data_IF_846018940469
#
_entry.id   IF_846018940469
#
_cell.length_a   1.000
_cell.length_b   1.000
_cell.length_c   1.000
_cell.angle_alpha   90.00
_cell.angle_beta   90.00
_cell.angle_gamma   90.00
#
_symmetry.space_group_name_H-M   'P 1'
#
loop_
_entity.id
_entity.type
_entity.pdbx_description
1 polymer ?
#
# COMPACT_ATOMS: atom_id res chain seq x y z
N UNK A 1 20.15 1.47 -6.80
CA UNK A 1 20.00 2.23 -6.36
C UNK A 1 18.40 1.79 -5.38
N UNK A 2 18.08 1.34 -4.17
CA UNK A 2 16.86 1.14 -3.27
C UNK A 2 15.93 2.38 -3.83
N UNK A 3 15.11 2.09 -4.69
CA UNK A 3 13.43 2.42 -4.67
C UNK A 3 12.72 2.14 -3.66
N UNK A 4 12.77 3.28 -2.72
CA UNK A 4 11.49 3.69 -1.79
C UNK A 4 10.37 2.99 -2.43
N UNK A 5 9.45 2.29 -1.94
CA UNK A 5 8.23 1.64 -1.92
C UNK A 5 7.29 2.49 -2.11
N UNK A 6 6.45 2.29 -3.58
CA UNK A 6 5.64 4.19 -3.40
C UNK A 6 4.58 3.37 -2.60
N UNK A 7 3.06 4.40 -1.98
CA UNK A 7 1.96 3.94 -1.07
C UNK A 7 0.90 4.76 -2.21
N UNK A 8 0.18 4.14 -2.45
CA UNK A 8 -0.93 4.98 -3.10
C UNK A 8 -2.61 4.79 -2.15
N UNK A 9 -2.71 5.74 -2.35
CA UNK A 9 -4.06 6.09 -1.38
C UNK A 9 -4.79 6.18 -2.18
N UNK A 10 -6.71 6.34 -2.27
CA UNK A 10 -7.74 6.11 -2.53
C UNK A 10 -8.21 7.90 -2.53
N UNK A 11 -8.63 8.23 -4.24
CA UNK A 11 -9.25 9.23 -4.01
C UNK A 11 -10.37 9.94 -3.28
N UNK A 12 -10.91 9.17 -2.86
CA UNK A 12 -11.89 9.31 -1.51
C UNK A 12 -11.81 8.98 -0.17
N UNK A 13 -10.18 9.18 -0.02
CA UNK A 13 -9.90 8.90 1.31
C UNK A 13 -10.26 10.51 1.74
N UNK A 14 -11.13 10.39 3.21
CA UNK A 14 -11.21 12.05 3.39
C UNK A 14 -10.05 12.52 5.08
N UNK A 15 -8.59 10.99 5.25
CA UNK A 15 -8.20 11.44 6.18
C UNK A 15 -7.29 12.27 5.67
N UNK A 16 -6.11 12.84 6.63
CA UNK A 16 -5.03 13.30 6.41
C UNK A 16 -4.23 12.86 5.51
N UNK A 17 -4.20 12.60 4.55
CA UNK A 17 -3.14 12.20 3.86
C UNK A 17 -1.43 12.71 3.98
N UNK A 18 -0.65 11.95 4.59
CA UNK A 18 0.95 11.81 5.48
C UNK A 18 1.69 12.34 4.10
N UNK A 19 1.29 12.63 2.71
CA UNK A 19 2.22 12.67 1.46
C UNK A 19 1.39 13.20 0.58
N UNK A 20 0.82 14.44 0.16
CA UNK A 20 0.42 14.64 -0.80
C UNK A 20 1.31 15.07 -1.94
N UNK A 21 1.38 14.45 -2.78
CA UNK A 21 2.23 14.43 -4.40
C UNK A 21 1.31 14.80 -4.98
N UNK A 22 1.16 16.50 -4.76
CA UNK A 22 -0.04 17.29 -5.63
C UNK A 22 0.48 16.75 -7.61
N UNK A 23 -0.97 16.29 -7.46
CA UNK A 23 -1.36 15.99 -8.95
C UNK A 23 -0.97 14.38 -9.61
N UNK A 24 -0.73 13.37 -8.91
CA UNK A 24 -0.60 12.48 -9.57
C UNK A 24 -1.90 11.81 -8.96
N UNK A 25 -2.60 11.21 -9.86
CA UNK A 25 -3.99 10.42 -10.31
C UNK A 25 -3.40 9.23 -10.81
N UNK A 26 -3.12 8.43 -10.46
CA UNK A 26 -3.32 6.87 -11.46
C UNK A 26 -4.59 5.76 -11.22
N UNK A 27 -4.69 5.52 -12.20
CA UNK A 27 -6.02 4.46 -12.61
C UNK A 27 -6.12 3.25 -11.94
N UNK A 28 -6.56 2.26 -12.05
CA UNK A 28 -6.85 1.25 -10.91
C UNK A 28 -6.09 0.02 -12.24
N UNK A 29 -5.86 0.37 -13.23
CA UNK A 29 -5.46 -0.75 -14.31
C UNK A 29 -3.79 -0.16 -14.38
N UNK A 30 -3.28 1.05 -13.93
CA UNK A 30 -1.95 1.46 -13.64
C UNK A 30 -1.31 0.56 -12.37
N UNK A 31 -2.25 0.61 -11.50
CA UNK A 31 -1.64 0.34 -10.40
C UNK A 31 -1.85 -1.42 -10.10
N UNK A 32 -2.55 -1.96 -11.23
CA UNK A 32 -2.62 -3.49 -11.40
C UNK A 32 -3.60 -4.50 -10.17
N UNK A 33 -4.43 -3.47 -9.81
CA UNK A 33 -5.61 -4.03 -9.02
C UNK A 33 -6.41 -4.80 -9.20
N UNK A 34 -6.28 -5.36 -10.64
CA UNK A 34 -7.46 -6.74 -10.62
C UNK A 34 -6.01 -7.76 -10.90
N UNK A 35 -5.13 -7.73 -10.66
CA UNK A 35 -3.57 -8.13 -10.18
C UNK A 35 -3.98 -9.12 -8.45
N UNK A 36 -4.29 -8.24 -7.49
CA UNK A 36 -4.62 -8.46 -6.21
C UNK A 36 -4.66 -9.81 -5.88
N UNK A 37 -4.39 -10.58 -5.20
CA UNK A 37 -4.48 -11.87 -5.22
C UNK A 37 -5.58 -12.20 -4.34
N UNK A 38 -6.32 -13.14 -4.70
CA UNK A 38 -7.71 -13.67 -3.75
C UNK A 38 -7.73 -14.05 -2.56
N UNK A 39 -6.27 -14.48 -1.88
CA UNK A 39 -5.59 -14.43 -0.66
C UNK A 39 -4.16 -13.60 -0.29
N UNK A 40 -4.73 -12.93 0.38
CA UNK A 40 -3.78 -12.05 1.08
C UNK A 40 -2.62 -12.97 2.16
N UNK A 41 -1.80 -11.74 2.70
CA UNK A 41 -1.06 -12.47 3.57
C UNK A 41 -0.63 -11.35 4.68
N UNK A 42 -1.83 -11.50 5.61
CA UNK A 42 -1.81 -10.79 6.74
C UNK A 42 -0.19 -10.62 7.31
N UNK A 43 0.01 -9.72 7.52
CA UNK A 43 1.04 -9.16 8.37
C UNK A 43 1.13 -8.21 9.25
N UNK A 44 1.92 -7.90 10.97
CA UNK A 44 1.68 -7.00 11.27
C UNK A 44 1.46 -6.04 11.61
N UNK A 45 0.83 -5.08 11.85
CA UNK A 45 0.46 -3.62 11.72
C UNK A 45 1.64 -3.00 11.46
N UNK A 46 1.65 -1.76 10.56
CA UNK A 46 2.64 -0.76 10.54
C UNK A 46 2.20 0.74 11.72
N UNK A 47 3.05 1.42 11.79
CA UNK A 47 2.88 2.45 12.49
C UNK A 47 2.37 3.26 11.83
N UNK A 48 2.89 3.94 10.65
CA UNK A 48 2.60 5.05 9.88
C UNK A 48 2.80 4.18 8.05
N UNK A 49 2.57 4.92 6.94
CA UNK A 49 2.75 5.21 5.70
C UNK A 49 3.84 5.14 5.60
N UNK A 50 5.06 5.79 5.97
CA UNK A 50 6.47 6.12 5.74
C UNK A 50 6.76 4.80 6.33
N UNK A 51 6.22 3.70 7.19
CA UNK A 51 7.02 2.58 7.55
C UNK A 51 6.82 1.93 6.56
N UNK A 52 6.24 2.16 5.36
CA UNK A 52 5.76 1.09 3.93
C UNK A 52 6.94 1.17 3.17
N UNK A 53 7.34 2.41 3.14
CA UNK A 53 7.97 2.90 1.73
C UNK A 53 9.59 2.52 2.26
N UNK A 54 10.21 1.98 3.08
CA UNK A 54 11.13 1.50 3.54
C UNK A 54 11.69 0.45 3.99
N UNK A 55 10.96 -0.50 3.78
CA UNK A 55 10.94 -2.20 3.87
C UNK A 55 12.12 -2.92 3.73
N UNK A 56 12.31 -2.17 2.30
CA UNK A 56 12.99 -3.55 1.25
C UNK A 56 14.46 -4.11 1.96
N UNK A 57 14.92 -3.20 2.90
CA UNK A 57 16.42 -3.49 3.11
C UNK A 57 16.54 -4.81 4.12
N UNK A 58 15.40 -4.68 5.09
CA UNK A 58 14.88 -5.41 6.04
C UNK A 58 13.81 -6.34 6.52
N UNK A 59 13.15 -6.23 5.89
CA UNK A 59 11.56 -6.69 5.68
C UNK A 59 11.21 -6.85 4.34
N UNK A 60 11.25 -7.50 3.34
CA UNK A 60 11.13 -6.95 2.16
C UNK A 60 9.74 -7.76 1.43
N UNK A 61 8.66 -6.67 1.05
CA UNK A 61 7.76 -7.15 0.74
C UNK A 61 7.16 -7.88 -0.10
N UNK A 62 6.80 -9.30 -0.34
CA UNK A 62 6.42 -9.71 -1.11
C UNK A 62 4.81 -9.71 -1.91
N UNK A 63 4.61 -9.82 -2.92
CA UNK A 63 3.15 -9.62 -3.54
C UNK A 63 1.75 -10.50 -2.87
N UNK A 64 1.36 -9.78 -2.56
CA UNK A 64 -0.06 -9.92 -1.90
C UNK A 64 -0.15 -9.57 -0.41
N UNK A 65 1.53 -9.25 0.26
CA UNK A 65 1.38 -8.89 1.70
C UNK A 65 0.41 -7.72 2.08
N UNK A 66 -0.44 -8.09 3.06
CA UNK A 66 -1.22 -7.36 3.85
C UNK A 66 -0.96 -6.69 4.75
N UNK A 67 -1.08 -5.19 4.71
CA UNK A 67 -0.55 -4.76 6.53
C UNK A 67 -1.58 -3.59 6.68
N UNK A 68 -2.04 -3.40 8.00
CA UNK A 68 -2.72 -2.81 8.39
C UNK A 68 -1.87 -1.22 8.76
N UNK A 69 -1.88 0.15 8.14
CA UNK A 69 -0.97 0.56 8.86
C UNK A 69 -2.29 1.67 10.38
N UNK A 70 -1.95 1.75 11.07
CA UNK A 70 -2.25 2.32 12.55
C UNK A 70 -2.42 3.61 12.48
N UNK A 71 -1.85 4.54 12.29
CA UNK A 71 -2.19 5.81 12.22
C UNK A 71 -3.44 6.68 11.07
N UNK A 72 -4.28 5.86 9.92
CA UNK A 72 -4.80 6.23 9.29
C UNK A 72 -6.63 5.02 9.67
N UNK A 73 -5.69 3.81 9.82
CA UNK A 73 -7.09 2.60 10.23
C UNK A 73 -7.19 2.04 8.87
N UNK A 74 -6.15 1.89 7.80
CA UNK A 74 -6.45 1.76 6.60
C UNK A 74 -5.34 0.03 6.39
N UNK A 75 -6.09 -0.78 5.36
CA UNK A 75 -5.41 -1.76 5.10
C UNK A 75 -4.27 -1.33 3.60
N UNK A 76 -3.20 -1.84 3.05
CA UNK A 76 -2.32 -2.08 2.29
C UNK A 76 -2.04 -3.46 1.51
N UNK A 77 -2.41 -3.92 0.31
CA UNK A 77 -1.28 -4.59 -0.04
C UNK A 77 -0.20 -4.47 -1.02
N UNK A 78 0.97 -5.07 -1.11
CA UNK A 78 2.00 -5.16 -2.07
C UNK A 78 1.95 -5.77 -2.69
N UNK A 79 1.75 -5.01 -3.72
CA UNK A 79 1.56 -5.44 -5.26
C UNK A 79 3.14 -5.29 -6.15
N UNK A 80 3.94 -6.21 -6.39
CA UNK A 80 5.09 -6.52 -6.87
C UNK A 80 5.42 -5.89 -8.60
N UNK A 81 4.32 -6.04 -9.98
CA UNK A 81 4.53 -5.35 -10.80
C UNK A 81 4.58 -3.57 -10.59
N UNK A 82 4.18 -3.21 -9.01
CA UNK A 82 4.06 -1.60 -9.36
C UNK A 82 5.59 -1.19 -8.20
N UNK A 83 6.10 -2.66 -7.70
CA UNK A 83 6.71 -2.70 -6.47
C UNK A 83 5.94 -1.14 -5.44
N UNK A 84 5.04 -1.06 -4.76
CA UNK A 84 4.12 -0.52 -4.36
C UNK A 84 3.30 -1.11 -3.39
N UNK A 85 2.62 -0.43 -2.24
CA UNK A 85 1.65 -0.61 -1.69
C UNK A 85 0.20 0.17 -1.88
N UNK A 86 -1.09 -0.37 -2.08
CA UNK A 86 -2.51 -0.07 -2.51
C UNK A 86 -3.38 0.10 -1.40
N UNK A 87 -3.80 0.91 -1.28
CA UNK A 87 -5.10 0.85 -0.34
C UNK A 87 -5.77 0.46 -0.38
N UNK A 88 -6.56 -0.64 0.16
CA UNK A 88 -7.69 -2.18 -0.08
C UNK A 88 -8.73 -1.40 0.45
N UNK A 89 -10.37 -1.42 -0.11
CA UNK A 89 -11.59 -1.46 0.58
C UNK A 89 -11.31 -2.89 1.65
N UNK A 90 -12.29 -2.18 2.85
CA UNK A 90 -12.12 -3.42 4.21
C UNK A 90 -11.74 -4.59 3.69
N UNK A 91 -11.18 -5.32 4.67
CA UNK A 91 -10.60 -6.47 4.93
C UNK A 91 -11.46 -7.43 4.77
N UNK A 92 -11.23 -8.50 3.88
CA UNK A 92 -12.72 -9.22 3.68
C UNK A 92 -12.95 -9.98 4.85
N UNK A 93 -14.13 -9.79 5.04
CA UNK A 93 -14.87 -10.55 6.38
C UNK A 93 -14.86 -11.88 7.00
#
# INVERSE_FOLDING_TARGET
MAGTSAVFLREDYDGPSPVERDGMVWQAQELHLNEVPAALNPLDAMANVLALEGLEDYDPATHGDLRLVSSIGEHFVYLEPIRGWVQLEDAPA
#
